data_IF_332175348875
#
_entry.id   IF_332175348875
#
_cell.length_a   1.000
_cell.length_b   1.000
_cell.length_c   1.000
_cell.angle_alpha   90.00
_cell.angle_beta   90.00
_cell.angle_gamma   90.00
#
_symmetry.space_group_name_H-M   'P 1'
#
loop_
_entity.id
_entity.type
_entity.pdbx_description
1 polymer ?
#
# COMPACT_ATOMS: atom_id res chain seq x y z
N UNK A 1 -30.08 21.37 10.60
CA UNK A 1 -28.37 20.68 10.59
C UNK A 1 -28.38 20.14 9.12
N UNK A 2 -28.05 20.29 8.33
CA UNK A 2 -27.85 20.18 6.75
C UNK A 2 -27.03 17.81 6.88
N UNK A 3 -27.68 17.18 6.65
CA UNK A 3 -27.52 15.60 6.55
C UNK A 3 -26.36 15.67 5.56
N UNK A 4 -25.18 15.33 6.21
CA UNK A 4 -23.67 15.33 5.17
C UNK A 4 -24.56 14.05 4.23
N UNK A 5 -24.52 14.13 3.31
CA UNK A 5 -24.85 12.45 2.27
C UNK A 5 -23.47 12.71 1.78
N UNK A 6 -22.98 11.47 2.74
CA UNK A 6 -21.45 11.28 1.84
C UNK A 6 -22.07 10.45 0.48
N UNK A 7 -21.62 11.48 -0.73
CA UNK A 7 -22.00 11.04 -2.16
C UNK A 7 -21.23 9.59 -2.01
N UNK A 8 -22.51 8.66 -2.20
CA UNK A 8 -21.66 7.17 -2.64
C UNK A 8 -20.99 7.25 -3.89
N UNK A 9 -19.89 6.56 -4.31
CA UNK A 9 -19.25 6.75 -5.54
C UNK A 9 -20.15 6.06 -6.27
N UNK A 10 -19.85 6.43 -7.44
CA UNK A 10 -20.88 6.60 -8.31
C UNK A 10 -20.36 4.55 -9.03
N UNK A 11 -21.29 3.48 -9.53
CA UNK A 11 -21.26 2.00 -9.29
C UNK A 11 -19.70 2.17 -10.67
N UNK A 12 -19.65 2.79 -11.63
CA UNK A 12 -18.93 3.16 -13.08
C UNK A 12 -17.25 3.38 -11.76
N UNK A 13 -17.28 4.38 -11.29
CA UNK A 13 -16.13 4.62 -10.79
C UNK A 13 -15.13 3.35 -9.66
N UNK A 14 -16.13 2.58 -9.44
CA UNK A 14 -15.63 1.54 -8.41
C UNK A 14 -15.21 0.58 -9.34
N UNK A 15 -15.72 0.14 -10.38
CA UNK A 15 -15.74 -0.65 -11.03
C UNK A 15 -13.96 -0.13 -12.36
N UNK A 16 -14.18 0.87 -12.32
CA UNK A 16 -12.88 1.11 -12.49
C UNK A 16 -11.86 0.86 -12.20
N UNK A 17 -11.66 1.80 -10.85
CA UNK A 17 -10.65 1.71 -9.78
C UNK A 17 -10.59 -0.24 -9.47
N UNK A 18 -11.12 -1.47 -9.41
CA UNK A 18 -11.24 -2.68 -9.77
C UNK A 18 -10.33 -3.36 -10.17
N UNK A 19 -10.79 -2.55 -11.62
CA UNK A 19 -10.14 -2.61 -12.57
C UNK A 19 -8.85 -2.62 -12.95
N UNK A 20 -8.67 -1.29 -12.62
CA UNK A 20 -7.22 -0.76 -12.73
C UNK A 20 -5.94 -1.34 -11.11
N UNK A 21 -7.09 -1.36 -10.51
CA UNK A 21 -6.16 -1.78 -9.10
C UNK A 21 -5.61 -3.33 -9.59
N UNK A 22 -6.48 -4.92 -10.64
CA UNK A 22 -6.09 -6.12 -10.66
C UNK A 22 -4.69 -5.62 -11.77
N UNK A 23 -4.96 -4.75 -12.55
CA UNK A 23 -3.80 -4.33 -13.38
C UNK A 23 -2.38 -3.95 -13.04
N UNK A 24 -2.59 -2.82 -12.30
CA UNK A 24 -1.79 -2.52 -11.33
C UNK A 24 -0.90 -3.37 -10.73
N UNK A 25 -1.75 -4.45 -10.01
CA UNK A 25 -0.96 -5.76 -9.16
C UNK A 25 -0.73 -6.53 -9.90
N UNK A 26 -0.81 -6.78 -11.01
CA UNK A 26 0.19 -7.83 -12.18
C UNK A 26 1.29 -7.68 -12.66
N UNK A 27 1.09 -5.58 -13.08
CA UNK A 27 1.94 -4.96 -13.74
C UNK A 27 3.65 -4.84 -12.18
N UNK A 28 3.07 -4.63 -11.47
CA UNK A 28 3.62 -4.47 -9.69
C UNK A 28 4.37 -5.94 -9.51
N UNK A 29 3.93 -6.73 -9.69
CA UNK A 29 4.40 -8.17 -8.89
C UNK A 29 5.08 -8.56 -10.94
N UNK A 30 5.23 -8.42 -11.69
CA UNK A 30 5.69 -8.92 -12.75
C UNK A 30 6.93 -7.65 -13.10
N UNK A 31 7.38 -6.68 -12.08
CA UNK A 31 8.03 -5.17 -12.35
C UNK A 31 8.48 -6.04 -10.84
N UNK A 32 8.58 -6.54 -10.18
CA UNK A 32 9.03 -7.53 -8.76
C UNK A 32 9.65 -8.53 -9.57
N UNK A 33 9.61 -9.38 -10.08
CA UNK A 33 10.28 -10.49 -10.65
C UNK A 33 11.39 -9.56 -11.99
N UNK A 34 10.92 -8.94 -12.25
CA UNK A 34 11.88 -8.10 -13.43
C UNK A 34 13.33 -7.30 -12.36
N UNK A 35 13.07 -6.58 -11.50
CA UNK A 35 13.53 -6.14 -10.01
C UNK A 35 14.67 -7.12 -9.82
N UNK A 36 14.36 -8.56 -9.13
CA UNK A 36 14.99 -9.96 -8.96
C UNK A 36 16.42 -10.14 -9.87
N UNK A 37 15.72 -9.98 -11.22
CA UNK A 37 17.00 -10.15 -12.54
C UNK A 37 17.90 -8.94 -12.32
N UNK A 38 17.51 -7.78 -12.52
CA UNK A 38 17.75 -6.34 -12.85
C UNK A 38 18.59 -5.96 -11.57
N UNK A 39 18.54 -6.71 -9.94
CA UNK A 39 19.01 -6.48 -8.98
C UNK A 39 19.05 -4.98 -8.38
N UNK A 40 17.99 -4.44 -8.79
CA UNK A 40 17.16 -2.97 -8.08
C UNK A 40 16.00 -2.98 -8.11
N UNK A 41 15.59 -1.77 -7.22
CA UNK A 41 14.05 -1.45 -6.79
C UNK A 41 13.71 -1.08 -7.97
N UNK A 42 14.34 -0.02 -8.96
CA UNK A 42 14.06 1.19 -9.94
C UNK A 42 12.58 0.55 -10.81
N UNK A 43 12.45 -1.04 -11.67
CA UNK A 43 11.39 -1.23 -12.18
C UNK A 43 9.87 -0.95 -11.33
N UNK A 44 10.31 -1.82 -9.83
CA UNK A 44 8.79 -1.52 -9.26
C UNK A 44 8.33 -0.50 -9.25
N UNK A 45 9.62 0.52 -8.72
CA UNK A 45 8.99 2.24 -8.52
C UNK A 45 8.74 2.73 -9.68
N UNK A 46 9.52 2.71 -10.82
CA UNK A 46 9.05 3.46 -11.96
C UNK A 46 7.53 2.90 -12.61
N UNK A 47 7.20 1.32 -12.54
CA UNK A 47 6.10 1.01 -12.92
C UNK A 47 5.03 1.72 -11.91
N UNK A 48 5.20 0.88 -10.52
CA UNK A 48 4.11 1.51 -9.62
C UNK A 48 3.90 2.85 -9.64
N UNK A 49 4.88 4.01 -9.50
CA UNK A 49 4.56 5.32 -9.75
C UNK A 49 4.01 5.85 -10.79
N UNK A 50 4.37 5.49 -12.11
CA UNK A 50 3.66 5.56 -13.16
C UNK A 50 2.46 5.14 -13.68
N UNK A 51 1.74 4.10 -13.08
CA UNK A 51 0.21 3.41 -13.36
C UNK A 51 -0.08 4.53 -12.30
N UNK A 52 0.54 4.41 -10.52
CA UNK A 52 -0.50 5.40 -9.62
C UNK A 52 -0.83 6.71 -10.37
N UNK A 53 0.22 7.61 -10.76
CA UNK A 53 0.37 9.25 -11.29
C UNK A 53 -0.53 9.56 -12.87
N UNK A 54 -0.56 8.05 -13.64
CA UNK A 54 -1.26 8.32 -14.70
C UNK A 54 -2.89 8.29 -14.34
N UNK A 55 -3.06 7.40 -13.45
CA UNK A 55 -4.99 7.25 -12.98
C UNK A 55 -5.21 8.66 -11.93
N UNK A 56 -3.94 9.27 -11.48
CA UNK A 56 -4.54 10.90 -10.73
C UNK A 56 -4.54 11.26 -11.98
N UNK A 57 -3.69 11.68 -13.29
CA UNK A 57 -4.15 12.63 -14.34
C UNK A 57 -4.98 12.59 -15.04
N UNK A 58 -5.43 11.23 -15.44
CA UNK A 58 -6.73 11.28 -15.88
C UNK A 58 -7.91 11.47 -15.44
N UNK A 59 -7.97 11.72 -13.57
CA UNK A 59 -8.49 11.87 -13.20
C UNK A 59 -8.76 13.69 -12.90
N UNK A 60 -7.82 14.10 -13.04
CA UNK A 60 -7.47 15.86 -13.14
C UNK A 60 -7.78 16.58 -14.31
N UNK A 61 -7.66 15.62 -15.46
CA UNK A 61 -8.15 15.97 -16.88
C UNK A 61 -9.62 15.58 -17.18
N UNK A 62 -10.55 14.91 -16.04
CA UNK A 62 -11.62 14.54 -16.65
C UNK A 62 -12.57 15.59 -15.67
N UNK A 63 -11.98 16.74 -14.75
CA UNK A 63 -12.25 17.57 -14.43
C UNK A 63 -12.64 17.63 -12.84
N UNK A 64 -13.17 16.01 -12.57
CA UNK A 64 -13.18 16.11 -10.89
C UNK A 64 -12.31 17.15 -10.42
N UNK A 65 -12.45 18.05 -9.63
CA UNK A 65 -12.28 18.88 -8.28
C UNK A 65 -11.49 17.49 -7.09
N UNK A 66 -10.34 17.25 -7.34
CA UNK A 66 -10.31 16.32 -5.87
C UNK A 66 -9.17 17.28 -5.68
N UNK A 67 -9.17 17.96 -4.41
CA UNK A 67 -9.13 18.77 -3.27
C UNK A 67 -7.54 19.50 -3.92
N UNK A 68 -6.91 20.28 -4.19
CA UNK A 68 -6.12 21.04 -4.77
C UNK A 68 -4.46 20.81 -3.95
N UNK A 69 -4.44 20.86 -2.63
CA UNK A 69 -3.19 20.43 -1.88
C UNK A 69 -2.71 19.31 -1.81
N UNK A 70 -4.15 17.86 -1.24
CA UNK A 70 -4.12 16.73 -0.94
C UNK A 70 -3.24 16.02 -2.35
N UNK A 71 -3.57 16.43 -3.61
CA UNK A 71 -3.09 15.95 -4.53
C UNK A 71 -1.81 16.47 -4.96
N UNK A 72 -1.51 17.82 -4.74
CA UNK A 72 0.09 17.71 -4.53
C UNK A 72 0.80 16.88 -4.09
N UNK A 73 0.96 16.76 -2.34
CA UNK A 73 0.91 15.99 -1.54
C UNK A 73 1.10 15.04 -1.94
N UNK A 74 0.52 14.23 -2.42
CA UNK A 74 -0.26 12.36 -3.04
C UNK A 74 1.38 12.24 -4.34
N UNK A 75 1.08 13.74 -4.78
CA UNK A 75 2.16 13.45 -6.16
C UNK A 75 3.62 13.31 -5.78
N UNK A 76 3.75 14.54 -4.78
CA UNK A 76 5.36 14.59 -4.15
C UNK A 76 5.75 13.32 -3.21
N UNK A 77 4.54 13.06 -2.82
CA UNK A 77 4.96 11.17 -2.17
C UNK A 77 5.47 10.10 -2.99
N UNK A 78 4.40 10.39 -4.14
CA UNK A 78 4.40 9.22 -5.26
C UNK A 78 6.29 9.57 -6.07
N UNK A 79 6.74 11.19 -5.95
CA UNK A 79 8.14 11.31 -6.87
C UNK A 79 8.96 10.78 -5.61
N UNK A 80 9.06 11.00 -4.59
CA UNK A 80 9.84 10.39 -2.96
C UNK A 80 10.24 8.86 -3.60
N UNK A 81 8.79 8.29 -4.00
CA UNK A 81 8.95 6.74 -4.31
C UNK A 81 9.26 6.54 -5.27
N UNK A 82 9.47 7.01 -5.89
CA UNK A 82 10.08 7.01 -7.21
C UNK A 82 11.34 7.22 -7.47
N UNK A 83 11.73 7.99 -6.36
CA UNK A 83 13.26 8.38 -5.99
C UNK A 83 13.97 7.11 -5.24
N UNK A 84 13.54 6.87 -4.52
CA UNK A 84 13.75 5.79 -3.09
C UNK A 84 14.40 4.33 -4.52
N UNK A 85 13.46 4.46 -5.37
CA UNK A 85 14.02 2.91 -6.30
C UNK A 85 14.64 3.53 -7.11
N UNK A 86 15.62 4.60 -7.24
CA UNK A 86 16.66 4.73 -7.81
C UNK A 86 18.25 4.59 -6.80
N UNK A 87 17.41 4.22 -5.62
CA UNK A 87 18.89 4.30 -4.30
C UNK A 87 19.75 3.18 -4.45
N UNK A 88 18.88 1.97 -5.43
CA UNK A 88 19.58 0.24 -5.77
C UNK A 88 21.10 1.28 -6.43
N UNK A 89 21.28 2.58 -7.23
CA UNK A 89 21.75 2.91 -7.95
C UNK A 89 22.85 3.52 -7.33
N UNK A 90 22.78 3.81 -6.67
CA UNK A 90 24.04 4.90 -5.50
C UNK A 90 23.94 4.05 -4.15
N UNK A 91 25.47 4.56 -3.43
CA UNK A 91 25.63 4.03 -2.47
C UNK A 91 25.05 5.61 -1.28
N UNK A 92 23.88 5.22 -1.53
CA UNK A 92 23.54 6.23 0.01
C UNK A 92 23.23 5.84 1.20
N UNK A 93 22.99 6.43 2.13
CA UNK A 93 23.24 6.47 3.51
C UNK A 93 21.80 5.92 4.27
N UNK A 94 21.83 4.74 4.35
CA UNK A 94 20.62 4.19 5.26
C UNK A 94 19.96 5.44 6.14
N UNK A 95 20.31 6.22 6.77
CA UNK A 95 19.86 7.06 7.78
C UNK A 95 19.27 8.24 6.67
N UNK A 96 19.73 8.77 5.56
CA UNK A 96 19.02 8.99 4.67
C UNK A 96 17.49 8.61 4.22
N UNK A 97 17.62 7.51 3.55
CA UNK A 97 17.03 6.52 3.16
C UNK A 97 15.65 6.40 4.40
N UNK A 98 16.37 6.23 5.38
CA UNK A 98 15.36 6.19 6.83
C UNK A 98 14.24 7.51 6.91
N UNK A 99 15.15 8.75 6.62
CA UNK A 99 14.35 10.05 6.62
C UNK A 99 13.35 10.27 5.16
N UNK A 100 13.51 10.07 4.38
CA UNK A 100 12.89 9.75 3.32
C UNK A 100 11.91 9.12 3.67
N UNK A 101 12.54 7.79 4.07
CA UNK A 101 10.63 6.68 3.86
C UNK A 101 9.82 7.38 5.18
N UNK A 102 10.52 7.96 6.51
CA UNK A 102 9.55 8.86 7.30
C UNK A 102 8.95 10.00 7.28
N UNK A 103 9.89 10.85 6.18
CA UNK A 103 9.00 11.87 5.11
C UNK A 103 7.57 11.31 4.44
N UNK A 104 7.52 10.32 3.92
CA UNK A 104 6.71 9.78 2.85
C UNK A 104 5.50 9.66 4.10
N UNK A 105 5.81 9.23 5.23
CA UNK A 105 4.80 8.07 6.12
C UNK A 105 3.80 9.79 6.94
N UNK A 106 5.07 10.82 7.00
CA UNK A 106 4.35 11.54 7.80
C UNK A 106 3.59 12.65 6.85
N UNK A 107 3.94 12.74 5.65
CA UNK A 107 3.08 13.53 4.89
C UNK A 107 1.73 12.82 4.58
N UNK A 108 1.68 11.29 4.99
CA UNK A 108 0.45 10.69 4.69
C UNK A 108 -0.42 10.61 5.71
N UNK A 109 -0.26 11.24 6.49
CA UNK A 109 -0.90 11.33 7.83
C UNK A 109 -1.30 12.78 8.07
N UNK A 110 -0.53 13.83 7.37
CA UNK A 110 -0.89 15.18 6.89
C UNK A 110 -1.58 15.43 5.91
N UNK A 111 -1.75 14.54 4.62
CA UNK A 111 -2.69 15.04 3.82
C UNK A 111 -4.19 14.25 4.28
N UNK A 112 -4.16 13.05 4.87
CA UNK A 112 -5.68 12.35 5.83
C UNK A 112 -6.10 13.19 6.95
N UNK A 113 -5.14 14.38 7.42
CA UNK A 113 -5.53 15.33 8.01
C UNK A 113 -6.25 16.63 7.48
N UNK A 114 -5.85 17.44 6.32
CA UNK A 114 -5.90 18.18 5.66
C UNK A 114 -7.32 17.80 4.85
N UNK A 115 -7.75 16.63 4.45
CA UNK A 115 -8.84 16.05 3.46
C UNK A 115 -9.48 15.94 5.07
N UNK A 116 -9.78 15.50 5.98
CA UNK A 116 -10.81 15.58 7.17
C UNK A 116 -10.98 17.01 7.56
N UNK A 117 -10.03 18.30 7.58
CA UNK A 117 -9.93 19.31 8.11
C UNK A 117 -10.78 20.19 6.93
N UNK A 118 -10.75 20.16 5.79
CA UNK A 118 -11.80 20.64 4.29
C UNK A 118 -12.52 19.80 4.16
N UNK A 119 -12.88 18.75 4.73
CA UNK A 119 -13.88 17.98 4.00
C UNK A 119 -13.87 17.38 2.80
N UNK A 120 -12.94 17.17 2.36
CA UNK A 120 -12.37 16.68 0.78
C UNK A 120 -12.20 15.40 1.09
N UNK A 121 -12.26 14.20 1.87
CA UNK A 121 -12.12 13.01 2.17
C UNK A 121 -13.20 12.42 0.60
N UNK A 122 -12.45 11.19 -0.10
CA UNK A 122 -12.98 10.30 -1.20
C UNK A 122 -12.99 9.05 -1.47
N UNK A 123 -13.62 8.10 -1.64
CA UNK A 123 -13.38 6.69 -1.67
C UNK A 123 -12.08 6.78 -2.88
N UNK A 124 -12.38 7.20 -3.37
CA UNK A 124 -11.03 7.48 -4.89
C UNK A 124 -9.37 7.97 -3.84
N UNK A 125 -9.57 8.54 -3.04
CA UNK A 125 -8.18 9.36 -2.67
C UNK A 125 -7.82 8.70 -1.49
N UNK A 126 -8.72 7.99 -0.86
CA UNK A 126 -8.52 6.90 0.26
C UNK A 126 -7.87 5.38 -0.32
N UNK A 127 -8.16 5.01 -2.13
CA UNK A 127 -7.69 3.82 -2.44
C UNK A 127 -6.36 4.11 -2.88
N UNK A 128 -6.03 5.25 -3.97
CA UNK A 128 -4.84 5.78 -4.44
C UNK A 128 -3.69 6.10 -3.08
N UNK A 129 -4.17 6.66 -2.24
CA UNK A 129 -3.36 6.62 -1.06
C UNK A 129 -2.53 5.00 -0.40
N UNK A 130 -3.76 3.98 -0.31
CA UNK A 130 -2.99 3.16 -0.12
C UNK A 130 -2.69 1.97 -1.13
N UNK A 131 -2.42 2.54 -2.45
CA UNK A 131 -2.03 1.95 -3.48
C UNK A 131 -0.03 2.31 -3.39
N UNK A 132 -0.13 3.52 -2.84
CA UNK A 132 0.95 4.32 -2.86
C UNK A 132 2.22 3.99 -1.28
N UNK A 133 0.65 3.53 -0.66
CA UNK A 133 1.79 3.39 0.86
C UNK A 133 2.09 1.44 0.54
N UNK A 134 1.16 0.69 -0.16
CA UNK A 134 1.88 -0.08 0.08
C UNK A 134 2.65 -0.45 -0.94
N UNK A 135 3.52 0.53 -2.51
CA UNK A 135 3.99 0.63 -3.19
C UNK A 135 5.69 1.29 -2.40
N UNK A 136 5.17 1.99 -1.59
CA UNK A 136 6.37 2.62 -0.92
C UNK A 136 7.00 0.94 0.21
N UNK A 137 6.47 0.40 0.85
CA UNK A 137 6.24 -0.21 1.58
C UNK A 137 7.44 -1.79 0.97
N UNK A 138 6.91 -2.09 -0.65
CA UNK A 138 7.10 -2.86 -1.22
C UNK A 138 9.36 -2.46 -2.13
N UNK A 139 8.99 -1.26 -2.40
CA UNK A 139 10.02 -0.38 -2.46
C UNK A 139 10.93 -0.56 -1.49
N UNK A 140 10.62 -0.09 0.02
CA UNK A 140 11.57 -0.36 0.59
C UNK A 140 12.11 -1.73 1.65
N UNK A 141 11.08 -2.71 1.11
CA UNK A 141 11.52 -3.76 1.43
C UNK A 141 12.21 -4.86 0.37
N UNK A 142 12.15 -4.44 -0.72
CA UNK A 142 13.13 -4.65 -1.98
C UNK A 142 14.35 -3.69 -1.62
N UNK A 143 14.78 -2.77 -1.12
CA UNK A 143 15.81 -2.03 -0.77
C UNK A 143 16.73 -2.63 0.26
N UNK A 144 16.11 -3.51 1.22
CA UNK A 144 16.50 -3.85 2.42
C UNK A 144 16.86 -5.65 2.19
N UNK A 145 16.20 -5.83 1.03
CA UNK A 145 16.64 -6.97 0.51
C UNK A 145 17.98 -7.44 -0.22
N UNK A 146 17.84 -5.95 -1.37
CA UNK A 146 19.17 -5.89 -2.34
C UNK A 146 20.24 -5.04 -1.93
N UNK A 147 20.06 -4.12 -1.36
CA UNK A 147 20.86 -3.32 -0.47
C UNK A 147 21.78 -3.72 1.01
N UNK A 148 20.97 -3.98 1.50
CA UNK A 148 21.22 -4.31 3.15
C UNK A 148 21.54 -5.63 3.45
N UNK A 149 20.97 -6.78 2.64
CA UNK A 149 21.20 -7.96 2.38
C UNK A 149 19.81 -8.82 3.49
N UNK A 150 19.21 -7.78 3.48
CA UNK A 150 17.81 -8.51 4.35
C UNK A 150 17.57 -10.37 3.91
N UNK A 151 17.14 -11.21 4.59
CA UNK A 151 16.84 -12.35 3.85
C UNK A 151 15.42 -11.97 2.83
N UNK A 152 14.68 -12.96 2.25
CA UNK A 152 13.91 -12.61 1.05
C UNK A 152 12.79 -12.77 1.69
N UNK A 153 12.61 -13.10 3.16
CA UNK A 153 11.27 -13.07 3.77
C UNK A 153 10.80 -11.86 3.73
N UNK A 154 11.82 -11.25 4.04
CA UNK A 154 11.48 -9.43 4.39
C UNK A 154 10.34 -8.86 2.87
N UNK A 155 10.58 -9.11 1.65
CA UNK A 155 9.39 -9.56 0.55
C UNK A 155 8.13 -9.52 1.06
N UNK A 156 7.93 -10.42 1.78
CA UNK A 156 6.44 -10.87 1.97
C UNK A 156 5.53 -9.92 2.33
N UNK A 157 5.71 -8.88 3.48
CA UNK A 157 4.85 -7.64 3.33
C UNK A 157 4.53 -7.05 2.43
N UNK A 158 5.41 -6.54 1.40
CA UNK A 158 5.18 -5.51 0.22
C UNK A 158 4.30 -6.45 -0.78
N UNK A 159 4.61 -7.69 -0.60
CA UNK A 159 3.68 -8.63 -1.89
C UNK A 159 2.28 -8.64 -1.22
N UNK A 160 2.16 -8.48 0.24
CA UNK A 160 0.84 -9.00 0.36
C UNK A 160 -0.22 -8.44 -0.16
N UNK A 161 -0.28 -7.13 -0.58
CA UNK A 161 -1.10 -6.09 -0.90
C UNK A 161 -1.77 -6.43 -2.22
N UNK A 162 -0.48 -6.87 -3.47
CA UNK A 162 -0.87 -7.12 -4.33
C UNK A 162 -1.21 -8.72 -4.44
N UNK A 163 -1.15 -9.73 -3.62
CA UNK A 163 -1.94 -10.70 -3.49
C UNK A 163 -2.73 -10.91 -3.15
N UNK A 164 -3.11 -10.01 -2.64
CA UNK A 164 -4.94 -10.10 -1.99
C UNK A 164 -5.15 -9.62 -2.79
N UNK A 165 -5.20 -8.54 -4.14
CA UNK A 165 -5.81 -8.18 -4.81
C UNK A 165 -6.54 -8.92 -5.79
N UNK A 166 -5.03 -9.97 -6.18
CA UNK A 166 -5.44 -11.20 -7.20
C UNK A 166 -6.53 -12.30 -6.40
N UNK A 167 -5.94 -12.59 -5.07
CA UNK A 167 -7.14 -13.30 -4.25
C UNK A 167 -8.44 -12.90 -4.53
N UNK A 168 -8.29 -11.39 -4.37
CA UNK A 168 -10.24 -10.84 -4.07
C UNK A 168 -10.89 -11.54 -5.83
N UNK A 169 -9.82 -11.20 -6.58
CA UNK A 169 -10.15 -11.26 -8.07
C UNK A 169 -10.89 -12.86 -8.52
N UNK A 170 -10.12 -13.84 -8.03
CA UNK A 170 -9.92 -14.88 -8.11
C UNK A 170 -11.59 -15.38 -7.34
N UNK A 171 -11.66 -15.09 -5.77
CA UNK A 171 -11.98 -15.54 -4.42
C UNK A 171 -12.82 -14.09 -4.11
N UNK A 172 -14.19 -13.65 -4.25
CA UNK A 172 -14.74 -12.79 -3.94
C UNK A 172 -14.84 -13.18 -2.77
N UNK A 173 -14.77 -11.93 -1.73
CA UNK A 173 -14.83 -12.10 0.22
C UNK A 173 -16.22 -12.17 0.43
N UNK A 174 -16.92 -12.44 1.38
CA UNK A 174 -17.81 -12.81 1.69
C UNK A 174 -18.44 -11.54 2.21
N UNK A 175 -17.39 -11.08 2.77
CA UNK A 175 -18.13 -9.64 3.21
C UNK A 175 -16.62 -8.64 3.80
N UNK A 176 -16.72 -7.51 3.25
CA UNK A 176 -15.40 -6.36 3.73
C UNK A 176 -15.10 -6.27 4.75
N UNK A 177 -13.79 -6.58 5.12
CA UNK A 177 -13.47 -6.77 6.59
C UNK A 177 -13.54 -5.45 7.02
N UNK A 178 -13.90 -5.26 8.34
CA UNK A 178 -14.08 -3.73 8.67
C UNK A 178 -12.41 -3.29 9.19
N UNK A 179 -12.07 -2.04 9.03
CA UNK A 179 -10.93 -1.24 9.80
C UNK A 179 -10.93 -1.37 11.12
N UNK A 180 -9.65 -1.88 11.88
CA UNK A 180 -10.01 -2.20 13.12
C UNK A 180 -8.65 -1.46 13.87
N UNK A 181 -8.75 -0.83 14.77
CA UNK A 181 -8.06 0.38 15.48
C UNK A 181 -5.96 -0.89 15.55
N UNK A 182 -6.39 -1.91 15.77
CA UNK A 182 -5.62 -2.97 15.87
C UNK A 182 -4.27 -2.95 14.85
N UNK A 183 -5.08 -2.86 13.85
CA UNK A 183 -4.64 -3.23 12.20
C UNK A 183 -4.05 -1.40 11.89
N UNK A 184 -4.41 -0.86 12.80
CA UNK A 184 -3.56 0.65 11.92
C UNK A 184 -2.63 0.61 13.10
N UNK A 185 -2.58 -0.18 14.00
CA UNK A 185 -1.13 -0.19 15.48
C UNK A 185 -0.65 -0.91 14.50
N UNK A 186 -0.60 -2.15 14.56
CA UNK A 186 0.14 -3.43 13.68
C UNK A 186 0.64 -2.76 12.37
N UNK A 187 0.11 -2.01 11.68
CA UNK A 187 0.57 -1.26 10.76
C UNK A 187 1.88 -0.04 10.79
N UNK A 188 1.49 0.66 11.91
CA UNK A 188 2.35 1.79 12.50
C UNK A 188 3.64 1.07 13.09
N UNK A 189 3.33 -0.01 13.56
CA UNK A 189 4.54 -0.57 14.75
C UNK A 189 5.59 -1.22 13.52
N UNK A 190 4.92 -1.89 12.22
CA UNK A 190 5.93 -2.64 10.98
C UNK A 190 6.71 -1.29 10.27
N UNK A 191 6.14 -0.05 9.93
CA UNK A 191 6.79 0.72 9.68
C UNK A 191 7.32 1.27 10.47
N UNK A 192 7.61 1.54 11.17
CA UNK A 192 8.62 2.19 12.39
C UNK A 192 9.92 0.86 12.62
N UNK A 193 9.18 -0.02 12.19
CA UNK A 193 10.53 -1.56 12.33
C UNK A 193 11.12 -1.15 10.86
N UNK A 194 10.34 -0.76 9.98
CA UNK A 194 11.12 -0.42 8.68
C UNK A 194 12.31 0.59 8.70
N UNK A 195 12.60 1.36 9.31
CA UNK A 195 12.78 3.05 9.70
C UNK A 195 13.81 2.51 10.03
N UNK A 196 13.94 2.10 11.30
CA UNK A 196 14.63 1.15 12.21
C UNK A 196 15.60 0.28 11.27
N UNK A 197 15.15 -0.37 10.90
CA UNK A 197 16.05 -1.17 9.74
C UNK A 197 16.97 -0.81 9.10
N UNK A 198 16.43 0.12 8.56
CA UNK A 198 17.43 1.63 7.59
C UNK A 198 18.54 1.90 8.35
N UNK A 199 18.13 2.36 9.89
CA UNK A 199 19.04 3.48 10.44
C UNK A 199 19.90 2.63 11.25
N UNK A 200 19.55 1.88 11.98
CA UNK A 200 20.35 0.76 13.24
C UNK A 200 21.44 -0.09 12.84
N UNK A 201 22.48 -0.80 13.42
CA UNK A 201 23.04 -1.38 13.62
C UNK A 201 22.25 -2.89 13.12
N UNK A 202 23.03 -3.95 12.04
CA UNK A 202 22.44 -5.37 11.88
C UNK A 202 21.91 -6.16 12.83
N UNK A 203 22.46 -6.16 14.05
CA UNK A 203 22.16 -6.84 15.34
C UNK A 203 21.51 -6.77 15.64
N UNK A 204 20.63 -5.37 15.54
CA UNK A 204 19.22 -4.57 16.57
C UNK A 204 18.33 -4.84 15.42
N UNK A 205 18.37 -4.34 13.83
CA UNK A 205 17.80 -4.19 13.05
C UNK A 205 16.93 -5.06 12.30
N UNK A 206 17.72 -6.20 12.12
CA UNK A 206 16.94 -7.96 11.72
C UNK A 206 16.11 -8.11 12.77
N UNK A 207 15.90 -8.34 13.84
CA UNK A 207 15.06 -8.56 14.87
C UNK A 207 13.85 -7.81 15.06
N UNK A 208 14.10 -6.28 14.77
CA UNK A 208 13.39 -5.35 15.05
C UNK A 208 12.34 -5.67 13.55
N UNK A 209 13.06 -5.70 12.52
CA UNK A 209 12.22 -5.85 11.02
C UNK A 209 11.58 -7.02 11.50
N UNK A 210 12.00 -8.20 12.14
CA UNK A 210 11.69 -9.55 11.94
C UNK A 210 10.25 -9.46 12.51
N UNK A 211 10.18 -8.58 13.78
CA UNK A 211 9.31 -8.66 14.97
C UNK A 211 8.05 -7.47 14.02
N UNK A 212 7.92 -7.05 13.66
CA UNK A 212 7.77 -5.90 12.96
C UNK A 212 6.49 -6.69 11.67
N UNK A 213 7.35 -7.19 11.13
CA UNK A 213 6.74 -8.39 10.33
C UNK A 213 5.80 -9.36 10.23
N UNK A 214 6.23 -9.97 11.85
CA UNK A 214 5.08 -10.88 12.24
C UNK A 214 4.05 -10.42 12.43
N UNK A 215 3.95 -8.97 13.20
CA UNK A 215 2.91 -8.14 13.55
C UNK A 215 1.90 -8.01 12.53
N UNK A 216 2.20 -7.76 11.59
CA UNK A 216 1.89 -6.83 10.00
C UNK A 216 1.35 -8.48 9.29
N UNK A 217 1.85 -9.61 9.44
CA UNK A 217 1.21 -10.80 8.96
C UNK A 217 -0.05 -11.14 10.20
N UNK A 218 0.08 -11.23 11.05
CA UNK A 218 -0.82 -11.84 11.71
C UNK A 218 -1.89 -10.53 11.75
N UNK A 219 -1.73 -9.47 12.23
CA UNK A 219 -2.70 -8.74 11.26
C UNK A 219 -3.58 -8.93 10.01
N UNK A 220 -2.83 -8.68 9.12
CA UNK A 220 -3.38 -9.24 7.81
C UNK A 220 -4.69 -10.50 7.78
N UNK A 221 -3.49 -11.71 8.57
CA UNK A 221 -3.80 -12.89 8.30
C UNK A 221 -5.30 -13.29 9.37
N UNK A 222 -5.39 -12.57 10.27
CA UNK A 222 -6.81 -12.57 11.09
C UNK A 222 -7.50 -11.54 10.40
N UNK A 223 -7.40 -10.44 9.18
CA UNK A 223 -8.55 -9.69 8.68
C UNK A 223 -8.78 -10.85 7.56
N UNK A 224 -8.05 -10.93 6.79
CA UNK A 224 -8.04 -12.31 6.06
C UNK A 224 -8.88 -13.31 5.86
N UNK A 225 -9.12 -13.95 7.18
CA UNK A 225 -9.46 -15.28 7.54
C UNK A 225 -11.05 -14.83 8.21
N UNK A 226 -11.11 -13.48 8.58
CA UNK A 226 -12.46 -13.17 8.77
C UNK A 226 -13.26 -12.74 7.54
N UNK A 227 -12.50 -12.04 6.43
CA UNK A 227 -13.49 -11.94 5.28
C UNK A 227 -13.76 -13.38 4.24
N UNK A 228 -13.03 -14.12 4.74
CA UNK A 228 -13.47 -16.01 4.05
C UNK A 228 -14.15 -16.79 4.76
N UNK A 229 -14.44 -16.79 6.02
CA UNK A 229 -14.67 -17.81 7.21
C UNK A 229 -16.15 -17.50 6.86
N UNK A 230 -16.55 -16.17 6.67
CA UNK A 230 -17.99 -16.20 6.69
C UNK A 230 -18.81 -16.85 5.07
N UNK A 231 -17.89 -17.32 4.07
CA UNK A 231 -17.97 -18.06 2.71
C UNK A 231 -18.95 -19.22 3.20
N UNK A 232 -18.37 -20.04 4.35
CA UNK A 232 -18.64 -21.65 4.56
C UNK A 232 -19.81 -21.94 4.93
N UNK A 233 -20.40 -20.73 6.06
CA UNK A 233 -21.67 -20.55 6.71
C UNK A 233 -22.78 -20.30 5.98
N UNK A 234 -22.61 -19.02 4.88
CA UNK A 234 -23.44 -19.03 3.62
C UNK A 234 -23.77 -20.42 3.01
N UNK A 235 -23.04 -21.25 2.14
CA UNK A 235 -23.07 -22.23 1.68
C UNK A 235 -23.61 -23.41 2.25
N UNK A 236 -23.43 -23.45 3.58
CA UNK A 236 -24.14 -24.80 4.30
C UNK A 236 -25.78 -24.05 4.29
N UNK A 237 -25.87 -23.14 4.47
CA UNK A 237 -27.22 -22.76 4.58
C UNK A 237 -28.39 -22.64 3.19
N UNK A 238 -27.67 -22.05 2.29
CA UNK A 238 -28.43 -22.46 1.19
C UNK A 238 -28.34 -23.76 0.13
N UNK A 239 -27.50 -24.91 1.26
CA UNK A 239 -27.43 -26.13 0.28
C UNK A 239 -28.66 -27.19 1.65
N UNK A 240 -29.27 -26.29 2.70
CA UNK A 240 -30.57 -26.88 3.40
C UNK A 240 -31.43 -26.46 3.33
N UNK A 241 -31.41 -25.41 2.27
CA UNK A 241 -32.79 -24.74 2.13
C UNK A 241 -33.62 -24.97 0.71
N UNK A 242 -32.05 -26.43 -0.26
CA UNK A 242 -32.77 -26.41 -1.31
C UNK A 242 -33.20 -27.97 -1.27
#
# INVERSE_FOLDING_TARGET
MPSTTALSPSSSLLALLERWSRVHAVAVLAATGGALVLRGAWPIALVGSLSIGALGLARARAGVRVGNAANGVTAFRLALVALLGLVALTPASGWLVAAVVLAVFVLDGLDGALARRFGTESAFGARLDLETDALLVLVVDFLLLSVWGYGAWILVSGLLRYLYVLTLAVLPPAEHAPRTRCARGAFGAFVTSRIAALALPASVAGPVAFVGSLLLWYSFFRSFRAAFSRLRSRRLHARHRA
#
